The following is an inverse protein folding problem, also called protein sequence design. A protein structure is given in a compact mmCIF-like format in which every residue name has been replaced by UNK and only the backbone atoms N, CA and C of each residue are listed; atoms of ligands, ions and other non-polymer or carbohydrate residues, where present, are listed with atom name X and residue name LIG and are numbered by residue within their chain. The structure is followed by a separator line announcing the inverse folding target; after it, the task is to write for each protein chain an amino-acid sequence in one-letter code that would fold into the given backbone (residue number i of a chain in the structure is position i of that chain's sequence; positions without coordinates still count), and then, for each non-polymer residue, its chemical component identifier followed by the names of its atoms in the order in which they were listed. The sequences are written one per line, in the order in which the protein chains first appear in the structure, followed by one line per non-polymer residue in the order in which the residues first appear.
data_IF_760712710754
#
_entry.id   IF_760712710754
#
_cell.length_a   1.000
_cell.length_b   1.000
_cell.length_c   1.000
_cell.angle_alpha   90.00
_cell.angle_beta   90.00
_cell.angle_gamma   90.00
#
_symmetry.space_group_name_H-M   'P 1'
#
loop_
_entity.id
_entity.type
_entity.pdbx_description
1 polymer ?
#
# COMPACT_ATOMS: atom_id res chain seq x y z
N UNK A 1 -24.56 11.51 -21.12
CA UNK A 1 -23.26 11.65 -21.49
C UNK A 1 -22.18 10.14 -20.24
N UNK A 2 -23.00 9.82 -19.30
CA UNK A 2 -22.44 9.07 -17.77
C UNK A 2 -22.55 7.52 -18.64
N UNK A 3 -23.49 7.02 -19.46
CA UNK A 3 -23.35 5.98 -20.05
C UNK A 3 -22.13 5.69 -21.06
N UNK A 4 -22.36 7.04 -22.08
CA UNK A 4 -21.51 6.71 -23.01
C UNK A 4 -19.82 6.45 -22.76
N UNK A 5 -19.28 7.17 -21.72
CA UNK A 5 -17.94 7.31 -20.67
C UNK A 5 -17.54 5.84 -20.47
N UNK A 6 -18.31 4.90 -20.10
CA UNK A 6 -18.80 3.87 -19.02
C UNK A 6 -18.21 2.36 -20.52
N UNK A 7 -19.10 2.89 -21.76
CA UNK A 7 -18.57 2.06 -22.57
C UNK A 7 -17.65 2.12 -23.21
N UNK A 8 -16.65 3.17 -22.95
CA UNK A 8 -15.58 3.77 -23.81
C UNK A 8 -14.08 2.78 -23.46
N UNK A 9 -14.87 3.56 -21.67
CA UNK A 9 -13.57 2.43 -20.95
C UNK A 9 -13.60 0.93 -20.69
N UNK A 10 -14.42 0.48 -21.35
CA UNK A 10 -14.84 -0.99 -21.14
C UNK A 10 -14.16 -1.53 -22.52
N UNK A 11 -14.28 -0.65 -23.28
CA UNK A 11 -13.77 -1.03 -24.60
C UNK A 11 -12.21 -0.81 -24.81
N UNK A 12 -11.26 0.09 -24.15
CA UNK A 12 -10.26 0.05 -23.82
C UNK A 12 -9.18 -1.33 -23.25
N UNK A 13 -10.35 -1.23 -22.32
CA UNK A 13 -9.85 -2.65 -21.08
C UNK A 13 -10.10 -3.79 -22.65
N UNK A 14 -10.75 -4.01 -22.63
CA UNK A 14 -10.97 -4.98 -23.97
C UNK A 14 -9.91 -5.74 -25.04
N UNK A 15 -9.64 -4.51 -25.18
CA UNK A 15 -8.11 -4.48 -26.21
C UNK A 15 -6.62 -4.88 -26.11
N UNK A 16 -6.58 -4.76 -24.65
CA UNK A 16 -5.28 -4.88 -23.66
C UNK A 16 -4.94 -6.64 -23.82
N UNK A 17 -6.08 -7.39 -23.65
CA UNK A 17 -6.16 -8.68 -23.33
C UNK A 17 -5.96 -9.63 -24.73
N UNK A 18 -5.65 -8.74 -25.00
CA UNK A 18 -5.41 -9.41 -26.39
C UNK A 18 -4.24 -9.89 -27.18
N UNK A 19 -3.15 -10.17 -26.14
CA UNK A 19 -1.64 -10.48 -26.60
C UNK A 19 -1.15 -11.65 -25.26
N UNK A 20 -1.68 -12.34 -25.37
CA UNK A 20 -1.20 -13.78 -24.34
C UNK A 20 -0.74 -14.53 -25.47
N UNK A 21 0.69 -14.17 -25.55
CA UNK A 21 2.08 -15.44 -26.30
C UNK A 21 1.56 -16.97 -25.46
N UNK A 22 0.71 -17.89 -26.16
CA UNK A 22 1.05 -19.13 -25.51
C UNK A 22 2.38 -20.21 -25.89
N UNK A 23 2.98 -20.18 -24.84
CA UNK A 23 4.21 -21.17 -25.54
C UNK A 23 3.74 -22.36 -24.14
N UNK A 24 2.96 -23.09 -25.29
CA UNK A 24 2.87 -24.84 -24.54
C UNK A 24 4.09 -25.58 -23.69
N UNK A 25 4.48 -25.63 -22.69
CA UNK A 25 5.58 -26.71 -22.04
C UNK A 25 4.86 -26.59 -20.34
N UNK A 26 4.03 -27.47 -19.69
CA UNK A 26 3.72 -27.78 -18.16
C UNK A 26 4.26 -27.16 -17.49
N UNK A 27 3.87 -25.99 -17.15
CA UNK A 27 4.43 -24.79 -16.10
C UNK A 27 3.35 -23.89 -16.07
N UNK A 28 2.82 -23.89 -14.64
CA UNK A 28 2.06 -22.44 -14.59
C UNK A 28 2.21 -21.68 -15.55
N UNK A 29 1.16 -21.08 -16.28
CA UNK A 29 1.04 -19.52 -16.40
C UNK A 29 1.32 -18.22 -15.96
N UNK A 30 2.10 -18.03 -15.33
CA UNK A 30 2.55 -17.00 -14.83
C UNK A 30 1.97 -15.45 -15.33
N UNK A 31 1.56 -15.22 -14.86
CA UNK A 31 0.09 -14.02 -14.90
C UNK A 31 1.20 -12.52 -14.87
N UNK A 32 1.69 -12.12 -16.20
CA UNK A 32 1.68 -10.88 -16.19
C UNK A 32 1.23 -9.99 -16.57
N UNK A 33 0.58 -8.64 -16.10
CA UNK A 33 -0.32 -7.51 -16.23
C UNK A 33 0.70 -6.45 -16.50
N UNK A 34 0.64 -6.05 -17.29
CA UNK A 34 1.03 -4.30 -16.95
C UNK A 34 0.01 -3.11 -17.21
N UNK A 35 0.11 -2.37 -16.30
CA UNK A 35 -0.63 -1.29 -15.75
C UNK A 35 0.19 0.02 -15.79
N UNK A 36 -0.64 1.42 -15.70
CA UNK A 36 -0.18 2.40 -15.67
C UNK A 36 -0.74 2.88 -14.43
N UNK A 37 -0.05 4.16 -13.64
CA UNK A 37 -0.42 4.87 -12.46
C UNK A 37 0.46 6.16 -13.12
N UNK A 38 -0.08 7.42 -12.67
CA UNK A 38 -0.20 8.80 -12.87
C UNK A 38 0.31 9.23 -11.02
N UNK A 39 1.39 9.69 -11.34
CA UNK A 39 2.36 9.84 -9.53
C UNK A 39 2.91 11.94 -10.61
N UNK A 40 2.61 12.86 -10.01
CA UNK A 40 2.40 13.99 -10.16
C UNK A 40 2.84 14.47 -11.78
N UNK A 41 1.59 14.22 -12.58
CA UNK A 41 1.49 14.37 -13.94
C UNK A 41 2.39 13.46 -14.78
N UNK A 42 3.42 12.20 -13.94
CA UNK A 42 3.74 11.27 -14.97
C UNK A 42 3.61 10.04 -14.84
N UNK A 43 3.55 9.18 -16.62
CA UNK A 43 2.81 7.75 -16.32
C UNK A 43 3.92 7.04 -15.90
N UNK A 44 3.88 6.21 -14.78
CA UNK A 44 5.03 4.93 -14.46
C UNK A 44 4.28 3.54 -14.49
N UNK A 45 4.95 3.03 -15.40
CA UNK A 45 4.63 1.79 -15.45
C UNK A 45 4.97 1.05 -14.16
N UNK A 46 3.57 -0.19 -14.28
CA UNK A 46 3.61 -1.11 -12.90
C UNK A 46 3.39 -2.70 -13.39
N UNK A 47 4.32 -3.41 -13.54
CA UNK A 47 4.32 -4.45 -13.95
C UNK A 47 4.33 -5.84 -12.69
N UNK A 48 2.88 -5.79 -12.95
CA UNK A 48 2.22 -7.40 -11.62
C UNK A 48 2.69 -8.83 -12.43
N UNK A 49 3.55 -9.28 -11.30
CA UNK A 49 3.90 -10.90 -11.68
C UNK A 49 3.54 -11.89 -10.07
N UNK A 50 2.89 -12.66 -10.44
CA UNK A 50 2.56 -13.36 -9.20
C UNK A 50 1.55 -12.46 -7.97
N UNK A 51 0.46 -11.64 -8.15
CA UNK A 51 0.23 -11.15 -6.98
C UNK A 51 1.21 -9.96 -6.68
N UNK A 52 2.81 -9.64 -7.22
CA UNK A 52 3.48 -8.64 -6.65
C UNK A 52 3.95 -7.51 -7.44
N UNK A 53 3.59 -6.24 -7.05
CA UNK A 53 3.79 -4.87 -7.97
C UNK A 53 4.99 -4.95 -8.34
N UNK A 54 6.23 -4.77 -9.48
CA UNK A 54 6.90 -4.25 -10.07
C UNK A 54 6.84 -3.19 -10.55
N UNK A 55 7.61 -1.69 -9.76
CA UNK A 55 7.58 -0.21 -10.70
C UNK A 55 8.63 -0.13 -11.43
N UNK A 56 8.47 0.82 -12.50
CA UNK A 56 9.77 1.08 -13.29
C UNK A 56 10.45 1.98 -12.49
N UNK A 57 11.32 1.56 -12.39
CA UNK A 57 12.94 2.59 -12.39
C UNK A 57 12.77 3.44 -13.30
N UNK A 58 13.24 2.84 -14.55
CA UNK A 58 13.42 3.39 -15.82
C UNK A 58 12.36 4.88 -15.80
N UNK A 59 10.84 4.97 -15.79
CA UNK A 59 10.35 5.78 -16.41
C UNK A 59 10.29 6.30 -14.71
N UNK A 60 10.38 6.15 -13.45
CA UNK A 60 10.85 7.40 -12.54
C UNK A 60 12.35 7.87 -12.78
N UNK A 61 13.15 7.82 -12.97
CA UNK A 61 14.66 7.74 -13.36
C UNK A 61 14.51 8.89 -14.67
N UNK A 62 13.32 8.81 -15.54
CA UNK A 62 13.45 9.32 -16.77
C UNK A 62 12.19 10.78 -16.66
N UNK A 63 11.74 10.93 -15.30
CA UNK A 63 10.58 11.64 -14.65
C UNK A 63 11.74 12.61 -13.71
N UNK A 64 12.66 12.51 -13.40
CA UNK A 64 13.31 13.23 -13.00
C UNK A 64 14.66 14.24 -13.86
N UNK A 65 15.19 13.09 -14.58
CA UNK A 65 16.22 13.83 -15.58
C UNK A 65 16.25 13.67 -17.69
N UNK A 66 15.11 12.79 -17.60
CA UNK A 66 14.42 12.98 -19.15
C UNK A 66 15.41 11.42 -19.50
N UNK A 67 14.82 11.14 -20.43
CA UNK A 67 15.04 9.63 -21.31
C UNK A 67 16.46 9.54 -21.24
N UNK A 68 17.18 10.35 -21.96
CA UNK A 68 19.02 9.84 -21.82
C UNK A 68 19.63 9.58 -21.34
N UNK A 69 19.05 9.85 -19.56
CA UNK A 69 20.03 9.62 -18.34
C UNK A 69 19.17 8.33 -17.34
N UNK A 70 18.47 7.64 -17.53
CA UNK A 70 17.92 6.98 -16.48
C UNK A 70 18.68 5.62 -16.50
N UNK A 71 19.53 5.34 -17.45
CA UNK A 71 20.49 4.57 -17.22
C UNK A 71 21.48 4.55 -15.75
N UNK A 72 21.94 5.59 -16.55
CA UNK A 72 22.92 6.16 -15.23
C UNK A 72 22.30 6.20 -14.17
N UNK A 73 21.26 6.74 -14.00
CA UNK A 73 21.12 7.39 -12.88
C UNK A 73 20.88 6.09 -12.06
N UNK A 74 20.23 4.36 -12.38
CA UNK A 74 19.96 3.90 -11.98
C UNK A 74 21.50 3.23 -11.52
N UNK A 75 22.49 2.82 -12.35
CA UNK A 75 23.77 2.21 -12.35
C UNK A 75 24.46 2.99 -10.88
N UNK A 76 24.12 4.99 -11.07
CA UNK A 76 24.77 5.94 -10.20
C UNK A 76 24.04 5.13 -8.52
N UNK A 77 23.00 4.85 -8.58
CA UNK A 77 22.20 3.88 -7.02
C UNK A 77 22.56 2.49 -6.81
N UNK A 78 22.87 1.92 -7.62
CA UNK A 78 23.26 0.48 -7.93
C UNK A 78 25.21 0.78 -7.22
N UNK A 79 25.62 1.89 -7.79
CA UNK A 79 27.57 2.27 -6.73
C UNK A 79 27.28 2.19 -5.16
N UNK A 80 26.30 3.37 -4.57
CA UNK A 80 26.01 3.39 -3.20
C UNK A 80 25.75 2.11 -2.33
N UNK A 81 27.17 1.74 -1.33
CA UNK A 81 26.95 0.61 -0.40
C UNK A 81 26.02 0.68 0.06
N UNK A 82 25.32 1.27 0.60
CA UNK A 82 23.67 2.02 1.11
C UNK A 82 22.30 0.76 0.72
N UNK A 83 22.49 1.33 -1.00
CA UNK A 83 21.78 0.44 -1.84
C UNK A 83 21.98 -1.16 -2.08
N UNK A 84 23.36 -0.98 -1.92
CA UNK A 84 23.86 -2.93 -1.71
C UNK A 84 23.27 -3.34 -0.73
N UNK A 85 24.05 -2.74 0.07
CA UNK A 85 23.05 -3.25 2.02
C UNK A 85 21.56 -3.49 1.86
N UNK A 86 20.72 -2.20 1.59
CA UNK A 86 19.31 -2.52 1.40
C UNK A 86 18.82 -3.74 0.79
N UNK A 87 19.29 -3.82 -0.77
CA UNK A 87 18.96 -4.75 -1.62
C UNK A 87 19.53 -5.84 -1.25
N UNK A 88 20.44 -6.24 -0.75
CA UNK A 88 20.94 -7.53 -0.09
C UNK A 88 19.82 -8.01 1.13
N UNK A 89 19.71 -7.22 2.04
CA UNK A 89 19.02 -7.27 3.32
C UNK A 89 17.41 -8.05 2.59
N UNK A 90 16.63 -6.95 1.69
CA UNK A 90 15.38 -7.24 1.46
C UNK A 90 15.23 -8.68 0.70
N UNK A 91 16.36 -8.98 -0.46
CA UNK A 91 16.75 -10.19 -0.78
C UNK A 91 16.64 -11.47 0.60
N UNK A 92 17.16 -10.94 1.24
CA UNK A 92 17.24 -12.28 2.16
C UNK A 92 16.15 -12.41 3.25
N UNK A 93 15.48 -11.37 3.10
CA UNK A 93 14.10 -11.86 4.00
C UNK A 93 13.39 -12.04 3.16
N UNK A 94 13.17 -11.80 1.68
CA UNK A 94 12.14 -12.39 0.84
C UNK A 94 12.41 -13.43 -0.47
N UNK A 95 13.74 -13.73 -0.16
CA UNK A 95 14.58 -14.74 -1.44
C UNK A 95 15.39 -15.76 -0.91
N UNK A 96 14.80 -17.07 -0.99
CA UNK A 96 15.50 -18.31 -0.08
C UNK A 96 16.58 -18.66 -0.71
N UNK A 97 16.26 -18.27 -2.44
CA UNK A 97 17.18 -18.89 -2.90
C UNK A 97 18.37 -17.65 -2.96
N UNK A 98 18.38 -16.80 -2.48
CA UNK A 98 19.38 -15.45 -2.75
C UNK A 98 20.70 -16.03 -2.32
N UNK A 99 21.78 -15.55 -3.27
CA UNK A 99 23.15 -16.03 -2.89
C UNK A 99 24.06 -15.25 -2.54
N UNK A 100 24.07 -15.46 -1.03
CA UNK A 100 24.45 -14.58 0.42
C UNK A 100 26.22 -14.27 -0.06
N UNK A 101 26.41 -14.81 -0.55
CA UNK A 101 28.23 -15.40 -0.69
C UNK A 101 28.27 -13.83 -1.84
N UNK A 102 27.50 -14.10 -3.12
CA UNK A 102 27.96 -13.25 -4.16
C UNK A 102 27.69 -11.62 -3.63
N UNK A 103 26.91 -11.79 -2.68
CA UNK A 103 26.24 -10.26 -2.22
C UNK A 103 27.26 -9.75 -1.10
N UNK A 104 27.71 -10.47 -0.68
CA UNK A 104 28.61 -10.06 -0.14
C UNK A 104 30.43 -9.29 -0.50
N UNK A 105 30.83 -10.35 -1.83
CA UNK A 105 31.41 -9.74 -2.65
C UNK A 105 31.13 -8.27 -3.37
N UNK A 106 29.86 -7.98 -3.83
CA UNK A 106 29.77 -6.25 -4.16
C UNK A 106 29.56 -5.83 -2.83
N UNK A 107 29.16 -5.99 -1.67
CA UNK A 107 28.73 -5.24 -0.37
C UNK A 107 30.41 -4.71 -0.12
N UNK A 108 31.25 -5.77 -0.19
CA UNK A 108 32.73 -5.14 -0.20
C UNK A 108 33.79 -3.85 -1.16
N UNK A 109 32.89 -4.15 -2.10
CA UNK A 109 33.62 -3.16 -3.61
C UNK A 109 32.19 -2.51 -3.81
N UNK A 110 31.40 -2.00 -3.01
CA UNK A 110 30.37 -1.37 -3.20
C UNK A 110 30.65 -0.06 -2.22
N UNK A 111 30.73 1.57 -2.96
CA UNK A 111 30.80 2.60 -3.07
C UNK A 111 32.99 2.77 -3.34
N UNK A 112 33.56 2.02 -3.52
CA UNK A 112 35.26 2.40 -4.42
C UNK A 112 34.72 2.74 -5.77
N UNK A 113 35.42 3.52 -6.24
CA UNK A 113 35.33 4.44 -7.51
C UNK A 113 35.73 3.41 -8.40
N UNK A 114 36.11 2.26 -8.93
CA UNK A 114 35.93 1.29 -9.37
C UNK A 114 34.72 0.66 -9.74
N UNK A 115 34.03 0.61 -8.41
CA UNK A 115 32.27 -0.56 -8.61
C UNK A 115 31.91 0.09 -9.52
N UNK A 116 31.76 -0.57 -10.29
CA UNK A 116 30.40 -0.37 -11.64
C UNK A 116 29.31 -1.71 -11.35
N UNK A 117 28.31 -1.45 -11.36
CA UNK A 117 26.93 -2.87 -10.75
C UNK A 117 26.16 -2.17 -12.08
N UNK A 118 25.57 -3.90 -12.67
CA UNK A 118 24.15 -3.19 -13.18
C UNK A 118 23.39 -3.93 -12.99
N UNK A 119 22.02 -3.97 -13.12
CA UNK A 119 21.04 -4.45 -12.44
C UNK A 119 21.07 -5.91 -13.44
N UNK A 120 20.99 -6.60 -14.30
CA UNK A 120 21.35 -7.21 -14.93
C UNK A 120 22.42 -8.03 -14.11
N UNK A 121 23.91 -7.87 -14.17
CA UNK A 121 24.75 -8.49 -13.38
C UNK A 121 24.37 -8.89 -11.93
N UNK A 122 23.57 -7.95 -10.98
CA UNK A 122 23.12 -7.86 -9.66
C UNK A 122 22.32 -9.26 -9.64
N UNK A 123 21.24 -9.26 -10.47
CA UNK A 123 20.07 -10.60 -10.92
C UNK A 123 21.20 -11.98 -11.24
N UNK A 124 21.83 -11.98 -12.16
CA UNK A 124 22.53 -13.06 -12.47
C UNK A 124 23.51 -13.74 -11.50
N UNK A 125 24.01 -13.06 -10.91
CA UNK A 125 25.41 -13.10 -9.68
C UNK A 125 24.60 -14.13 -8.46
N UNK A 126 23.18 -12.85 -8.23
CA UNK A 126 22.85 -13.17 -6.50
C UNK A 126 21.15 -13.97 -6.56
N UNK A 127 20.85 -13.75 -7.76
CA UNK A 127 19.64 -14.93 -8.05
C UNK A 127 18.68 -13.80 -7.38
N UNK A 128 19.17 -13.03 -7.26
CA UNK A 128 18.01 -11.61 -7.30
C UNK A 128 16.54 -11.76 -7.44
N UNK A 129 15.74 -11.35 -7.01
CA UNK A 129 13.90 -11.41 -7.15
C UNK A 129 13.57 -10.07 -7.24
N UNK A 130 13.90 -9.60 -6.40
CA UNK A 130 13.46 -8.20 -6.24
C UNK A 130 13.79 -6.93 -7.33
N UNK A 131 14.44 -7.08 -8.47
CA UNK A 131 14.68 -5.86 -9.51
C UNK A 131 14.50 -7.19 -10.77
N UNK A 132 13.21 -6.93 -11.49
CA UNK A 132 13.42 -7.26 -12.64
C UNK A 132 13.69 -6.36 -14.03
N UNK A 133 14.76 -7.05 -14.76
CA UNK A 133 15.18 -6.18 -16.37
C UNK A 133 14.48 -6.94 -17.07
N UNK A 134 13.61 -6.51 -18.24
CA UNK A 134 13.02 -6.35 -19.40
C UNK A 134 13.86 -5.90 -20.54
N UNK A 135 13.98 -6.72 -21.61
CA UNK A 135 15.27 -6.29 -22.85
C UNK A 135 14.13 -5.73 -24.19
N UNK A 136 14.02 -5.04 -24.70
CA UNK A 136 13.30 -4.51 -26.06
C UNK A 136 12.87 -3.35 -26.16
N UNK A 137 12.03 -2.81 -26.94
CA UNK A 137 11.33 -1.71 -26.98
C UNK A 137 10.85 -1.14 -25.97
N UNK A 138 9.99 -2.53 -25.61
CA UNK A 138 9.20 -1.22 -24.57
C UNK A 138 10.02 -2.13 -22.94
N UNK A 139 11.32 -2.73 -23.08
CA UNK A 139 12.41 -2.81 -21.87
C UNK A 139 12.56 -1.72 -20.87
N UNK A 140 13.36 -2.25 -19.98
CA UNK A 140 13.56 -1.26 -18.81
C UNK A 140 13.92 -2.13 -17.28
N UNK A 141 14.55 -1.44 -16.14
CA UNK A 141 14.39 -1.86 -15.00
C UNK A 141 13.15 -1.53 -14.11
N UNK A 142 12.95 -2.93 -13.60
CA UNK A 142 11.38 -2.77 -12.73
C UNK A 142 12.01 -3.55 -11.43
N UNK A 143 11.10 -2.39 -10.41
CA UNK A 143 11.72 -3.20 -8.83
C UNK A 143 10.61 -3.58 -8.07
N UNK A 144 10.63 -4.27 -7.13
CA UNK A 144 9.34 -4.41 -6.13
C UNK A 144 9.29 -3.48 -5.34
N UNK A 145 8.01 -3.13 -5.02
CA UNK A 145 7.61 -2.22 -4.69
C UNK A 145 8.27 -1.13 -3.50
N UNK A 146 8.58 -2.12 -2.50
CA UNK A 146 9.31 -1.71 -1.88
C UNK A 146 11.05 -1.25 -1.88
N UNK A 147 11.55 -1.62 -3.27
CA UNK A 147 12.90 -1.24 -3.57
C UNK A 147 13.01 0.02 -4.25
N UNK A 148 11.39 0.29 -5.20
CA UNK A 148 10.95 1.40 -5.89
C UNK A 148 11.24 2.79 -4.84
N UNK A 149 9.91 2.41 -3.74
CA UNK A 149 9.99 3.42 -2.92
C UNK A 149 11.40 4.09 -2.38
N UNK A 150 12.71 2.94 -1.82
CA UNK A 150 13.87 3.39 -1.33
C UNK A 150 14.19 4.37 -2.77
N UNK A 151 14.45 3.46 -3.83
CA UNK A 151 15.22 4.60 -5.13
C UNK A 151 14.45 5.48 -5.53
N UNK A 152 13.40 6.07 -5.50
CA UNK A 152 12.28 7.18 -5.46
C UNK A 152 13.10 7.73 -4.06
N UNK A 153 13.16 7.59 -3.06
CA UNK A 153 13.78 8.22 -1.82
C UNK A 153 15.29 8.47 -2.05
N UNK A 154 15.98 7.97 -2.88
CA UNK A 154 17.19 8.49 -2.85
C UNK A 154 17.56 9.13 -4.17
N UNK A 155 16.80 9.24 -5.22
CA UNK A 155 17.12 9.88 -6.64
C UNK A 155 16.30 11.28 -5.87
N UNK A 156 15.22 11.57 -5.59
CA UNK A 156 14.51 12.64 -5.08
C UNK A 156 13.94 12.87 -3.63
N UNK A 157 14.83 13.89 -3.00
CA UNK A 157 14.29 15.06 -1.69
C UNK A 157 13.12 15.11 -1.53
N UNK A 158 12.25 15.44 -2.37
CA UNK A 158 10.84 16.18 -2.21
C UNK A 158 10.43 14.79 -2.11
N UNK A 159 10.11 14.13 -3.02
CA UNK A 159 9.44 12.49 -2.89
C UNK A 159 9.87 11.58 -1.32
N UNK A 160 10.52 11.76 -0.98
CA UNK A 160 11.40 10.90 0.28
C UNK A 160 10.29 11.92 1.51
N UNK A 161 10.18 13.17 1.44
CA UNK A 161 9.87 14.39 2.38
C UNK A 161 8.28 13.58 2.68
N UNK A 162 7.54 14.06 1.11
CA UNK A 162 5.99 13.64 0.93
C UNK A 162 5.95 11.68 1.22
N UNK A 163 6.61 11.11 1.31
CA UNK A 163 6.40 9.71 1.85
C UNK A 163 6.62 9.46 3.62
N UNK A 164 7.31 10.70 3.80
CA UNK A 164 7.78 10.62 5.41
C UNK A 164 6.34 11.04 5.79
N UNK A 165 5.82 12.71 5.27
CA UNK A 165 4.72 12.92 5.69
C UNK A 165 3.49 12.35 5.65
N UNK A 166 3.64 11.24 4.57
CA UNK A 166 2.25 10.93 4.05
C UNK A 166 1.76 9.18 5.24
N UNK A 167 2.70 8.99 5.18
CA UNK A 167 3.31 8.18 6.30
C UNK A 167 2.73 9.05 7.61
N UNK A 168 3.05 9.72 8.14
CA UNK A 168 2.68 10.05 9.65
C UNK A 168 1.07 10.50 9.71
N UNK A 169 0.51 11.00 7.99
CA UNK A 169 -1.07 11.43 7.97
C UNK A 169 -1.77 10.27 8.27
N UNK A 170 -1.20 8.97 7.28
CA UNK A 170 -1.90 7.75 7.22
C UNK A 170 -2.15 7.22 9.17
N UNK A 171 -0.80 7.40 9.44
CA UNK A 171 -0.66 6.75 10.94
C UNK A 171 -1.43 7.03 11.86
N UNK A 172 -1.74 8.40 11.93
CA UNK A 172 -2.30 9.05 12.51
C UNK A 172 -4.10 9.04 11.89
N UNK A 173 -4.21 8.93 11.28
CA UNK A 173 -5.59 8.14 10.53
C UNK A 173 -6.13 7.06 11.00
N UNK A 174 -5.40 6.01 11.26
CA UNK A 174 -5.06 5.11 11.52
C UNK A 174 -5.55 4.68 13.04
N UNK A 175 -4.85 5.49 13.86
CA UNK A 175 -5.19 5.42 15.36
C UNK A 175 -6.64 6.06 15.54
N UNK A 176 -6.78 6.99 14.63
CA UNK A 176 -8.41 7.79 14.89
C UNK A 176 -9.33 6.52 14.53
N UNK A 177 -9.52 6.16 13.69
CA UNK A 177 -10.35 5.07 13.24
C UNK A 177 -10.20 3.48 14.48
N UNK A 178 -9.11 3.52 14.55
CA UNK A 178 -9.26 2.58 15.71
C UNK A 178 -9.87 2.96 17.04
N UNK A 179 -9.21 3.81 17.50
CA UNK A 179 -9.88 4.73 19.15
C UNK A 179 -11.93 4.90 18.37
N UNK A 180 -12.04 5.69 17.31
CA UNK A 180 -13.35 5.48 17.00
C UNK A 180 -14.16 4.04 16.94
N UNK A 181 -13.78 2.85 16.58
CA UNK A 181 -13.81 1.58 16.81
C UNK A 181 -14.33 0.50 17.48
N UNK A 182 -13.24 1.03 18.35
CA UNK A 182 -12.90 0.38 19.87
C UNK A 182 -13.99 1.08 20.77
N UNK A 183 -14.46 2.59 21.09
CA UNK A 183 -15.58 3.08 21.34
C UNK A 183 -16.84 2.75 21.07
N UNK A 184 -17.28 2.77 19.74
CA UNK A 184 -18.29 2.64 19.30
C UNK A 184 -18.52 0.92 19.66
N UNK A 185 -17.58 0.00 19.72
CA UNK A 185 -18.07 -1.31 20.30
C UNK A 185 -17.74 -1.17 21.58
N UNK A 186 -17.55 -0.68 22.40
CA UNK A 186 -17.77 -0.56 23.69
C UNK A 186 -18.54 -0.02 24.21
N UNK A 187 -19.60 0.93 23.58
CA UNK A 187 -21.14 1.43 23.48
C UNK A 187 -21.98 0.58 23.60
N UNK A 188 -22.01 -0.46 22.34
CA UNK A 188 -22.68 -1.37 22.06
C UNK A 188 -22.58 -2.68 23.17
N UNK A 189 -22.01 -3.39 23.50
CA UNK A 189 -21.46 -3.65 24.45
C UNK A 189 -22.29 -3.49 26.26
N UNK A 190 -21.68 -2.02 26.33
CA UNK A 190 -22.64 -1.25 27.53
C UNK A 190 -23.72 -0.98 27.26
N UNK A 191 -24.34 -0.31 26.56
CA UNK A 191 -25.59 -0.13 26.18
C UNK A 191 -26.84 -1.48 26.11
N UNK A 192 -25.84 -2.77 25.74
CA UNK A 192 -26.89 -4.35 25.75
C UNK A 192 -26.92 -4.90 27.35
N UNK A 193 -25.87 -4.74 27.69
CA UNK A 193 -25.73 -5.15 29.48
C UNK A 193 -26.71 -4.01 30.47
N UNK A 194 -26.56 -3.06 29.80
CA UNK A 194 -27.73 -2.18 30.76
C UNK A 194 -29.04 -2.00 30.24
N UNK A 195 -29.07 -2.20 29.26
CA UNK A 195 -30.76 -2.43 28.67
C UNK A 195 -31.35 -3.87 29.57
N UNK A 196 -30.18 -4.82 29.22
CA UNK A 196 -30.96 -6.01 30.11
C UNK A 196 -31.15 -6.30 31.30
N UNK A 197 -29.96 -5.73 32.19
CA UNK A 197 -29.82 -5.18 33.64
C UNK A 197 -31.38 -4.03 34.16
N UNK A 198 -31.65 -3.47 33.42
CA UNK A 198 -33.00 -2.51 33.00
C UNK A 198 -34.14 -3.36 33.44
N UNK A 199 -34.18 -4.29 32.25
CA UNK A 199 -35.38 -5.52 31.80
C UNK A 199 -35.62 -5.89 33.02
N UNK A 200 -34.66 -6.29 33.86
CA UNK A 200 -34.59 -7.43 34.49
C UNK A 200 -34.81 -7.05 35.78
N UNK A 201 -34.79 -5.85 36.37
CA UNK A 201 -34.82 -5.46 37.75
C UNK A 201 -35.32 -4.07 37.97
N UNK A 202 -35.54 -3.28 36.75
CA UNK A 202 -36.52 -1.95 36.68
C UNK A 202 -37.47 -1.40 36.28
N UNK A 203 -37.97 -2.84 35.41
CA UNK A 203 -39.04 -2.85 34.10
C UNK A 203 -40.20 -3.84 34.84
N UNK A 204 -41.10 -3.06 35.67
CA UNK A 204 -42.07 -4.40 36.05
C UNK A 204 -42.92 -5.27 35.25
N UNK A 205 -43.20 -6.18 35.40
CA UNK A 205 -43.89 -7.36 34.42
C UNK A 205 -45.21 -6.86 33.96
N UNK A 206 -46.42 -5.80 34.32
CA UNK A 206 -46.94 -5.06 33.78
C UNK A 206 -47.36 -3.89 33.16
N UNK A 207 -46.26 -3.63 32.70
CA UNK A 207 -46.04 -1.98 32.16
C UNK A 207 -46.35 -2.13 30.63
N UNK A 208 -47.04 -1.49 30.01
CA UNK A 208 -47.00 -1.30 28.91
C UNK A 208 -45.59 -0.79 27.81
N UNK A 209 -45.66 -1.11 26.51
CA UNK A 209 -44.62 -1.46 25.50
C UNK A 209 -43.96 0.16 25.80
N UNK A 210 -44.99 1.19 25.50
CA UNK A 210 -44.84 2.36 25.46
C UNK A 210 -44.00 2.64 27.17
N UNK A 211 -44.42 2.38 28.32
CA UNK A 211 -43.85 3.03 29.59
C UNK A 211 -42.69 2.63 29.44
N UNK A 212 -42.26 0.97 29.04
CA UNK A 212 -40.93 0.12 28.68
C UNK A 212 -40.06 1.21 28.47
N UNK A 213 -40.23 1.64 26.64
CA UNK A 213 -39.38 2.42 26.13
C UNK A 213 -39.34 3.72 26.99
N UNK A 214 -39.77 4.57 27.65
CA UNK A 214 -39.70 5.53 28.19
C UNK A 214 -38.75 5.32 29.47
N UNK A 215 -39.06 4.26 30.07
CA UNK A 215 -37.91 3.73 31.09
C UNK A 215 -36.75 3.43 30.32
N UNK A 216 -36.24 2.68 29.11
CA UNK A 216 -35.30 2.83 28.90
C UNK A 216 -34.22 4.17 28.09
N UNK A 217 -35.10 4.93 27.15
CA UNK A 217 -34.48 6.15 27.15
C UNK A 217 -33.69 6.97 28.06
N UNK A 218 -34.80 7.05 29.07
CA UNK A 218 -34.28 8.09 30.65
C UNK A 218 -32.74 7.16 30.70
N UNK A 219 -32.55 6.11 31.28
CA UNK A 219 -31.30 5.13 31.86
C UNK A 219 -30.96 5.32 30.51
N UNK A 220 -30.70 4.82 29.24
CA UNK A 220 -29.55 5.27 28.74
C UNK A 220 -29.19 6.52 27.66
N UNK A 221 -29.95 7.54 28.40
CA UNK A 221 -29.41 9.24 28.58
C UNK A 221 -28.38 8.92 30.04
N UNK A 222 -28.97 8.27 31.15
CA UNK A 222 -27.80 8.64 32.45
C UNK A 222 -26.67 8.03 31.88
N UNK A 223 -26.76 6.88 30.98
CA UNK A 223 -25.30 6.06 31.01
C UNK A 223 -24.46 7.07 30.00
N UNK A 224 -25.48 7.29 28.93
CA UNK A 224 -24.39 8.53 27.71
C UNK A 224 -23.95 9.68 28.61
N UNK A 225 -24.53 10.14 28.99
CA UNK A 225 -23.90 11.02 30.53
C UNK A 225 -22.69 10.89 30.84
N UNK A 226 -22.92 9.54 31.71
CA UNK A 226 -22.05 9.51 32.69
C UNK A 226 -20.54 8.76 32.02
N UNK A 227 -20.99 8.71 30.60
CA UNK A 227 -19.85 8.10 29.80
C UNK A 227 -18.88 9.33 28.82
N UNK A 228 -19.96 10.13 28.34
CA UNK A 228 -19.78 11.11 27.29
C UNK A 228 -19.65 12.52 27.72
N UNK A 229 -20.41 12.42 29.04
CA UNK A 229 -20.74 13.76 29.16
C UNK A 229 -22.30 14.62 28.78
N UNK A 230 -22.57 13.93 27.64
CA UNK A 230 -23.40 14.13 26.97
C UNK A 230 -24.92 13.68 26.63
N UNK A 231 -25.98 13.87 26.87
CA UNK A 231 -27.50 13.12 25.92
C UNK A 231 -26.80 12.76 24.41
N UNK A 232 -27.66 11.42 24.42
CA UNK A 232 -27.63 11.36 22.65
C UNK A 232 -28.46 12.72 22.12
N UNK A 233 -29.64 13.08 22.81
CA UNK A 233 -30.19 14.53 21.84
C UNK A 233 -28.79 15.67 21.52
N UNK A 234 -28.22 15.80 22.62
CA UNK A 234 -27.34 16.98 22.72
C UNK A 234 -25.83 16.27 21.75
N UNK A 235 -25.88 15.29 21.60
CA UNK A 235 -24.74 14.69 20.70
C UNK A 235 -25.53 15.25 19.33
N UNK A 236 -26.73 14.23 18.99
CA UNK A 236 -27.34 14.77 17.40
C UNK A 236 -27.11 16.54 17.23
N UNK A 237 -27.65 17.17 18.51
CA UNK A 237 -27.68 18.71 18.25
C UNK A 237 -26.31 19.62 18.01
N UNK A 238 -25.15 19.02 18.46
CA UNK A 238 -23.49 18.78 18.06
C UNK A 238 -23.03 18.69 16.69
N UNK A 239 -23.78 17.68 16.06
CA UNK A 239 -23.19 17.14 15.13
C UNK A 239 -24.64 16.98 14.31
N UNK A 240 -24.61 17.82 13.41
CA UNK A 240 -25.93 17.33 12.25
C UNK A 240 -25.06 16.68 10.93
N UNK A 241 -25.68 15.99 10.51
CA UNK A 241 -25.66 15.22 9.26
C UNK A 241 -25.42 15.97 8.12
#
# INVERSE_FOLDING_TARGET
ELKAKRHEISREYAVCQRKCVTLHIGIYAISETMSKIIVQNTPITVLSVEEQDYISLTDMATAKEGDNRSADIIKNWLRNRYTIEFLGTWEVIHNPDFKVVEFDHFRMSAGLPSFVLSASEWIERTNAIGIIVKKGRYGGTYAHKDIAFEFGSAISVPFKLYLIEEFQRLKTEEQRLLGWSAKRELSKINYRIHTDAIKQNLVPAEVTPAQASIIYASEADVLNVAMFGVTAKQWREANPD
#
